data_IF_279516733461
#
_entry.id   IF_279516733461
#
_cell.length_a   1.000
_cell.length_b   1.000
_cell.length_c   1.000
_cell.angle_alpha   90.00
_cell.angle_beta   90.00
_cell.angle_gamma   90.00
#
_symmetry.space_group_name_H-M   'P 1'
#
loop_
_entity.id
_entity.type
_entity.pdbx_description
1 polymer ?
#
# COMPACT_ATOMS: atom_id res chain seq x y z
N UNK A 1 9.37 5.17 -0.38
CA UNK A 1 10.80 5.21 -0.49
C UNK A 1 11.12 3.64 -0.79
N UNK A 2 11.30 3.46 -2.19
CA UNK A 2 11.90 2.26 -2.88
C UNK A 2 13.27 2.00 -2.99
N UNK A 3 14.01 1.16 -1.62
CA UNK A 3 15.37 1.17 -1.24
C UNK A 3 16.16 0.32 -2.23
N UNK A 4 15.47 -0.85 -2.54
CA UNK A 4 16.03 -2.42 -3.23
C UNK A 4 15.54 -2.64 -4.06
N UNK A 5 15.24 -2.69 -5.21
CA UNK A 5 15.20 -3.23 -6.64
C UNK A 5 15.82 -3.92 -7.11
N UNK A 6 15.45 -5.52 -7.31
CA UNK A 6 16.25 -6.57 -7.79
C UNK A 6 15.36 -7.45 -8.93
N UNK A 7 15.94 -7.01 -10.39
CA UNK A 7 15.18 -7.96 -11.31
C UNK A 7 15.72 -9.76 -11.06
N UNK A 8 14.83 -10.45 -11.75
CA UNK A 8 14.83 -11.94 -11.40
C UNK A 8 14.51 -12.53 -13.13
N UNK A 9 15.22 -13.14 -13.44
CA UNK A 9 15.59 -13.65 -14.70
C UNK A 9 15.53 -15.35 -14.17
N UNK A 10 14.27 -15.86 -14.24
CA UNK A 10 14.04 -17.24 -14.50
C UNK A 10 12.59 -17.72 -13.55
N UNK A 11 12.06 -18.90 -14.25
CA UNK A 11 11.40 -19.57 -13.74
C UNK A 11 10.74 -20.54 -12.23
N UNK A 12 10.70 -20.15 -11.57
CA UNK A 12 10.18 -20.70 -10.21
C UNK A 12 9.11 -21.29 -9.68
N UNK A 13 8.71 -22.47 -9.18
CA UNK A 13 7.18 -22.64 -8.55
C UNK A 13 6.32 -21.92 -8.31
N UNK A 14 5.18 -21.50 -8.55
CA UNK A 14 4.38 -20.32 -8.77
C UNK A 14 3.62 -20.40 -7.84
N UNK A 15 3.18 -22.21 -7.04
CA UNK A 15 2.40 -21.95 -5.82
C UNK A 15 3.01 -21.33 -4.30
N UNK A 16 4.18 -21.43 -4.27
CA UNK A 16 4.70 -20.94 -3.45
C UNK A 16 5.23 -19.44 -3.67
N UNK A 17 5.23 -19.06 -4.40
CA UNK A 17 5.47 -17.57 -4.54
C UNK A 17 4.35 -16.66 -4.47
N UNK A 18 3.53 -17.02 -4.61
CA UNK A 18 1.91 -16.42 -4.41
C UNK A 18 1.67 -16.10 -3.04
N UNK A 19 1.70 -16.39 -1.97
CA UNK A 19 1.85 -16.63 -0.87
C UNK A 19 2.42 -15.39 0.10
N UNK A 20 4.02 -15.13 -0.74
CA UNK A 20 5.41 -14.62 -0.20
C UNK A 20 5.24 -12.82 -0.89
N UNK A 21 4.40 -12.73 -2.28
CA UNK A 21 4.84 -11.91 -2.72
C UNK A 21 4.63 -10.39 -2.67
N UNK A 22 3.73 -10.67 -1.22
CA UNK A 22 2.96 -9.35 -0.74
C UNK A 22 3.07 -9.41 0.55
N UNK A 23 4.04 -8.79 1.51
CA UNK A 23 4.07 -8.41 2.71
C UNK A 23 4.53 -7.19 2.95
N UNK A 24 3.37 -6.52 4.00
CA UNK A 24 3.12 -5.52 5.00
C UNK A 24 3.67 -5.49 5.82
N UNK A 25 4.03 -4.72 6.73
CA UNK A 25 3.97 -4.39 8.48
C UNK A 25 3.96 -3.06 8.10
N UNK A 26 3.12 -2.31 8.96
CA UNK A 26 2.89 -0.73 9.29
C UNK A 26 2.28 -1.34 10.92
N UNK A 27 2.86 0.09 11.52
CA UNK A 27 2.75 0.21 13.28
C UNK A 27 2.46 1.60 13.05
N UNK A 28 1.25 2.00 13.84
CA UNK A 28 1.34 3.22 14.44
C UNK A 28 -0.42 3.51 15.21
N UNK A 29 -0.94 4.66 15.05
CA UNK A 29 -1.87 5.29 16.06
C UNK A 29 -3.06 5.06 15.12
N UNK A 30 -4.38 4.33 15.95
CA UNK A 30 -5.71 4.46 15.62
C UNK A 30 -5.74 5.73 15.44
N UNK A 31 -6.95 6.01 14.45
CA UNK A 31 -7.53 7.72 14.38
C UNK A 31 -8.74 7.74 13.68
N UNK A 32 -9.14 6.70 13.50
CA UNK A 32 -10.75 6.36 12.91
C UNK A 32 -11.77 5.48 13.57
N UNK A 33 -12.63 5.35 13.81
CA UNK A 33 -13.64 4.55 14.00
C UNK A 33 -13.55 3.51 12.89
N UNK A 34 -14.45 2.51 12.90
CA UNK A 34 -14.59 1.25 11.95
C UNK A 34 -15.30 1.77 11.18
N UNK A 35 -15.49 1.78 9.51
CA UNK A 35 -16.22 1.53 9.05
C UNK A 35 -16.65 0.61 8.36
N UNK A 36 -18.14 -0.15 7.97
CA UNK A 36 -18.45 -1.42 7.92
C UNK A 36 -18.10 -1.55 5.92
N UNK A 37 -16.93 -2.53 5.48
CA UNK A 37 -17.11 -2.57 4.08
C UNK A 37 -17.88 -3.54 3.48
N UNK A 38 -17.53 -4.92 3.91
CA UNK A 38 -18.47 -5.73 3.41
C UNK A 38 -18.84 -7.18 4.18
N UNK A 39 -19.26 -8.24 3.83
CA UNK A 39 -19.50 -9.30 4.66
C UNK A 39 -19.00 -10.51 3.54
N UNK A 40 -17.87 -11.78 4.29
CA UNK A 40 -18.02 -12.94 3.45
C UNK A 40 -17.99 -14.02 4.49
N UNK A 41 -19.42 -14.69 3.87
CA UNK A 41 -19.58 -16.20 4.86
C UNK A 41 -20.20 -15.91 6.10
N UNK A 42 -20.99 -14.32 6.37
CA UNK A 42 -21.02 -13.71 8.09
C UNK A 42 -19.79 -13.01 8.88
N UNK A 43 -18.78 -12.73 7.78
CA UNK A 43 -17.49 -12.49 8.70
C UNK A 43 -17.79 -10.91 7.91
N UNK A 44 -17.71 -10.00 9.20
CA UNK A 44 -17.89 -8.91 8.57
C UNK A 44 -15.93 -8.50 8.60
N UNK A 45 -16.19 -7.31 7.56
CA UNK A 45 -14.84 -6.53 7.33
C UNK A 45 -15.35 -5.25 7.64
N UNK A 46 -14.20 -4.49 8.16
CA UNK A 46 -13.95 -2.86 7.93
C UNK A 46 -13.24 -2.05 8.12
N UNK A 47 -12.84 -1.02 8.21
CA UNK A 47 -11.92 0.03 7.50
C UNK A 47 -12.03 0.71 8.85
N UNK A 48 -10.59 0.49 9.15
CA UNK A 48 -9.75 1.73 10.08
C UNK A 48 -8.44 2.32 9.60
N UNK A 49 -8.34 3.88 10.15
CA UNK A 49 -7.27 4.22 9.79
C UNK A 49 -5.99 4.58 10.01
N UNK A 50 -4.84 4.39 10.27
CA UNK A 50 -3.47 4.23 11.21
C UNK A 50 -3.13 5.34 10.62
N UNK A 51 -2.66 6.22 11.84
CA UNK A 51 -1.47 7.02 11.47
C UNK A 51 0.19 6.42 11.56
N UNK A 52 0.82 6.52 10.51
CA UNK A 52 2.39 6.07 10.50
C UNK A 52 3.28 7.04 10.97
N UNK A 53 4.20 7.59 11.52
CA UNK A 53 4.89 8.54 11.71
C UNK A 53 6.05 8.26 10.54
N UNK A 54 6.74 8.96 10.29
CA UNK A 54 8.27 8.63 9.20
C UNK A 54 8.88 9.36 10.44
N UNK A 55 10.25 9.00 9.85
CA UNK A 55 11.62 9.38 10.86
C UNK A 55 11.59 10.93 10.51
N UNK A 56 10.90 11.94 9.36
CA UNK A 56 10.88 13.03 9.57
C UNK A 56 9.11 13.14 9.97
N UNK A 57 9.09 14.92 10.43
CA UNK A 57 8.07 14.84 11.32
C UNK A 57 6.85 14.99 10.57
N UNK A 58 6.84 14.38 9.43
CA UNK A 58 5.68 13.95 8.52
C UNK A 58 4.70 12.90 9.13
N UNK A 59 3.51 12.11 8.80
CA UNK A 59 2.77 10.99 8.56
C UNK A 59 2.15 10.63 7.62
N UNK A 60 1.80 9.08 7.87
CA UNK A 60 1.27 8.96 6.22
C UNK A 60 -0.38 8.34 7.26
N UNK A 61 -1.20 8.19 6.36
CA UNK A 61 -2.40 7.85 6.85
C UNK A 61 -2.79 6.62 6.14
N UNK A 62 -2.62 5.37 6.67
CA UNK A 62 -3.01 4.01 5.89
C UNK A 62 -4.63 3.64 6.56
N UNK A 63 -4.81 3.12 5.33
CA UNK A 63 -6.54 2.18 6.09
C UNK A 63 -5.72 0.90 5.67
N UNK A 64 -6.65 0.43 6.65
CA UNK A 64 -6.60 -0.98 6.99
C UNK A 64 -7.96 -1.29 6.66
N UNK A 65 -8.15 -2.62 5.98
CA UNK A 65 -9.26 -3.45 6.28
C UNK A 65 -9.07 -4.77 7.10
N UNK A 66 -9.83 -4.79 8.06
CA UNK A 66 -9.63 -5.45 8.83
C UNK A 66 -11.20 -6.57 9.09
N UNK A 67 -10.88 -7.93 9.84
CA UNK A 67 -12.33 -8.63 9.79
C UNK A 67 -12.60 -8.31 11.59
N UNK A 68 -13.59 -8.70 11.65
CA UNK A 68 -14.42 -7.98 13.38
C UNK A 68 -13.84 -9.64 13.66
N UNK A 69 -13.34 -10.95 13.58
CA UNK A 69 -12.77 -12.12 14.50
C UNK A 69 -10.96 -11.16 14.99
N UNK A 70 -10.45 -10.56 14.22
CA UNK A 70 -9.20 -9.78 14.80
C UNK A 70 -9.02 -9.06 15.92
N UNK A 71 -10.26 -8.17 15.71
CA UNK A 71 -10.53 -6.73 16.56
C UNK A 71 -12.36 -6.56 17.19
N UNK A 72 -12.52 -6.10 18.33
CA UNK A 72 -13.48 -5.82 18.41
C UNK A 72 -13.87 -4.54 17.84
N UNK A 73 -14.64 -4.41 16.81
CA UNK A 73 -15.31 -3.68 16.24
C UNK A 73 -16.73 -2.70 16.75
N UNK A 74 -17.04 -3.09 17.71
CA UNK A 74 -18.04 -2.61 18.37
C UNK A 74 -18.01 -1.32 19.31
N UNK A 75 -16.29 -1.23 19.51
CA UNK A 75 -15.60 -0.05 20.32
C UNK A 75 -15.01 0.79 19.53
N UNK A 76 -14.75 1.86 20.11
CA UNK A 76 -13.78 3.26 19.42
C UNK A 76 -12.24 2.30 20.36
N UNK A 77 -11.28 2.41 19.36
CA UNK A 77 -10.00 2.24 19.45
C UNK A 77 -9.14 3.72 19.26
N UNK A 78 -9.87 4.43 18.79
CA UNK A 78 -8.94 5.99 18.63
C UNK A 78 -8.03 6.11 19.96
N UNK A 79 -6.58 6.24 19.27
CA UNK A 79 -5.51 6.70 19.91
C UNK A 79 -4.96 5.41 20.42
N UNK A 80 -5.06 4.13 20.38
CA UNK A 80 -4.25 3.48 20.61
C UNK A 80 -3.34 2.85 19.49
N UNK A 81 -2.04 2.39 20.07
CA UNK A 81 -1.47 1.75 18.68
C UNK A 81 -1.40 0.33 18.50
N UNK A 82 -1.27 0.10 17.54
CA UNK A 82 -1.16 -1.26 16.66
C UNK A 82 -0.16 -1.38 15.74
N UNK A 83 0.49 -2.88 16.09
CA UNK A 83 1.26 -3.29 14.45
C UNK A 83 -0.03 -3.80 13.47
N UNK A 84 0.31 -4.14 12.37
CA UNK A 84 -0.75 -4.56 11.30
C UNK A 84 0.29 -5.48 10.07
N UNK A 85 0.40 -6.84 10.36
CA UNK A 85 0.63 -7.63 9.10
C UNK A 85 -0.02 -8.01 8.10
N UNK A 86 0.59 -7.77 6.91
CA UNK A 86 -1.08 -8.61 5.74
C UNK A 86 -0.38 -7.73 4.80
N UNK A 87 -1.40 -7.75 3.48
CA UNK A 87 -1.08 -7.33 1.96
C UNK A 87 -1.43 -6.34 1.67
N UNK A 88 -1.25 -5.56 0.91
CA UNK A 88 -1.12 -4.15 0.41
C UNK A 88 -1.95 -4.75 -0.90
N UNK A 89 -3.26 -4.14 -0.70
CA UNK A 89 -4.55 -4.46 -1.64
C UNK A 89 -5.06 -3.45 -2.38
N UNK A 90 -5.63 -3.56 -3.76
CA UNK A 90 -6.38 -2.49 -4.15
C UNK A 90 -7.85 -3.24 -4.74
N UNK A 91 -8.96 -2.45 -4.75
CA UNK A 91 -9.93 -2.26 -5.84
C UNK A 91 -10.73 -1.42 -6.71
N UNK A 92 -10.98 -1.55 -7.81
CA UNK A 92 -11.23 -0.07 -8.51
C UNK A 92 -13.04 0.45 -7.50
N UNK A 93 -13.33 1.66 -7.09
CA UNK A 93 -14.17 1.72 -6.73
C UNK A 93 -14.83 2.48 -7.64
N UNK A 94 -16.08 1.94 -8.27
CA UNK A 94 -16.71 3.03 -9.14
C UNK A 94 -17.75 3.89 -8.53
N UNK A 95 -17.77 5.10 -8.80
CA UNK A 95 -18.92 6.29 -7.78
C UNK A 95 -18.44 7.98 -8.64
N UNK A 96 -19.82 8.06 -8.77
CA UNK A 96 -20.02 9.09 -9.95
C UNK A 96 -19.34 9.25 -11.04
N UNK A 97 -19.58 7.81 -11.94
CA UNK A 97 -19.25 7.82 -13.04
C UNK A 97 -17.67 7.88 -13.18
N UNK A 98 -17.25 7.80 -12.54
CA UNK A 98 -15.64 7.60 -12.54
C UNK A 98 -14.64 6.37 -11.26
N UNK A 99 -13.85 5.60 -12.13
CA UNK A 99 -13.64 4.56 -11.68
C UNK A 99 -12.23 4.64 -10.38
N UNK A 100 -12.17 4.88 -9.38
CA UNK A 100 -11.16 4.98 -8.55
C UNK A 100 -10.07 3.95 -7.90
N UNK A 101 -9.15 3.53 -7.94
CA UNK A 101 -8.43 2.90 -7.41
C UNK A 101 -8.55 3.26 -5.87
N UNK A 102 -8.25 2.26 -4.90
CA UNK A 102 -8.11 2.11 -3.58
C UNK A 102 -7.54 1.15 -3.53
N UNK A 103 -6.69 1.96 -2.48
CA UNK A 103 -5.63 1.06 -1.68
C UNK A 103 -6.10 1.10 -0.40
N UNK A 104 -5.60 -0.18 -0.17
CA UNK A 104 -5.71 -0.57 1.34
C UNK A 104 -4.83 -1.97 2.16
N UNK A 105 -4.18 -1.60 3.27
CA UNK A 105 -3.85 -2.98 4.21
C UNK A 105 -5.06 -4.19 4.43
N UNK A 106 -4.86 -5.37 4.03
CA UNK A 106 -5.80 -6.06 4.11
C UNK A 106 -4.85 -7.13 5.10
N UNK A 107 -5.38 -6.88 6.38
CA UNK A 107 -4.32 -7.05 7.78
C UNK A 107 -4.99 -8.71 7.85
N UNK A 108 -3.85 -9.59 8.28
CA UNK A 108 -3.87 -10.96 8.74
C UNK A 108 -3.43 -10.96 9.77
N UNK A 109 -2.93 -10.48 10.36
CA UNK A 109 -2.64 -10.52 12.11
C UNK A 109 -2.06 -8.78 12.21
N UNK A 110 -2.59 -8.75 13.73
CA UNK A 110 -2.68 -7.88 14.28
C UNK A 110 -2.12 -7.62 16.02
N UNK A 111 -1.36 -6.85 16.36
CA UNK A 111 -1.46 -6.46 17.88
C UNK A 111 -1.37 -5.12 18.49
N UNK A 112 -2.00 -5.13 19.70
CA UNK A 112 -2.21 -3.96 20.17
C UNK A 112 -0.35 -3.83 20.55
N UNK A 113 0.00 -2.05 20.63
CA UNK A 113 1.62 -1.98 21.07
C UNK A 113 1.51 -1.22 22.22
N UNK A 114 2.24 -0.87 23.18
CA UNK A 114 2.36 -0.02 24.75
C UNK A 114 3.20 1.24 23.95
N UNK A 115 4.29 0.90 22.90
CA UNK A 115 5.20 1.66 22.65
C UNK A 115 5.75 1.70 21.11
N UNK A 116 6.03 2.95 20.05
CA UNK A 116 7.05 2.25 19.13
C UNK A 116 8.25 2.17 18.88
N UNK A 117 8.99 2.22 20.29
CA UNK A 117 10.07 2.27 20.26
C UNK A 117 10.68 0.57 19.89
N UNK A 118 12.56 1.04 19.57
CA UNK A 118 12.57 -0.01 18.50
C UNK A 118 12.06 -1.04 17.20
N UNK A 119 10.84 0.01 16.83
CA UNK A 119 9.83 -0.57 16.06
C UNK A 119 10.06 -0.17 14.49
N UNK A 120 9.91 -0.68 13.51
CA UNK A 120 10.03 -0.60 11.97
C UNK A 120 8.16 -0.03 11.76
N UNK A 121 8.18 1.18 11.73
CA UNK A 121 6.80 1.81 11.24
C UNK A 121 5.70 1.15 10.19
N UNK A 122 6.91 1.06 9.29
CA UNK A 122 6.41 0.87 7.91
C UNK A 122 7.15 0.22 6.81
N UNK A 123 6.89 -0.91 6.60
CA UNK A 123 7.61 -2.01 5.65
C UNK A 123 6.80 -2.75 4.15
N UNK A 124 6.91 -2.42 3.53
CA UNK A 124 6.59 -3.68 2.40
C UNK A 124 7.57 -4.09 1.44
N UNK A 125 7.18 -5.47 1.33
CA UNK A 125 7.59 -6.28 -0.10
C UNK A 125 6.91 -6.67 -0.88
N UNK A 126 7.33 -6.04 -2.43
CA UNK A 126 6.33 -6.61 -3.25
C UNK A 126 7.27 -7.28 -4.69
N UNK A 127 6.65 -8.18 -4.94
CA UNK A 127 6.88 -9.17 -5.96
C UNK A 127 5.65 -9.31 -6.82
N UNK A 128 6.28 -8.47 -8.52
CA UNK A 128 5.38 -8.63 -9.05
C UNK A 128 5.52 -8.08 -10.67
N UNK A 129 4.71 -7.43 -11.45
CA UNK A 129 4.98 -7.28 -12.93
C UNK A 129 4.69 -6.11 -13.52
N UNK A 130 5.74 -5.24 -13.68
CA UNK A 130 5.39 -4.02 -14.61
C UNK A 130 4.20 -4.37 -15.96
N UNK A 131 2.91 -3.72 -15.62
CA UNK A 131 1.70 -3.47 -15.99
C UNK A 131 1.32 -2.62 -16.88
N UNK A 132 2.21 -1.47 -16.71
CA UNK A 132 1.89 -0.12 -17.82
C UNK A 132 3.39 0.36 -18.00
N UNK A 133 3.35 0.98 -19.03
CA UNK A 133 4.98 1.26 -19.12
C UNK A 133 5.05 2.57 -18.43
N UNK A 134 6.74 2.60 -17.61
CA UNK A 134 6.89 2.96 -16.86
C UNK A 134 6.94 4.43 -17.06
N UNK A 135 7.04 5.54 -16.30
CA UNK A 135 7.11 7.19 -16.69
C UNK A 135 8.08 7.57 -15.28
N UNK A 136 9.01 7.90 -16.17
CA UNK A 136 10.35 8.50 -16.10
C UNK A 136 10.03 10.24 -15.46
N UNK A 137 10.79 10.47 -14.78
CA UNK A 137 10.63 12.08 -15.09
C UNK A 137 11.30 12.62 -13.76
N UNK A 138 12.02 13.71 -13.94
CA UNK A 138 12.79 14.75 -13.35
C UNK A 138 11.71 15.60 -12.32
N UNK A 139 12.07 16.13 -11.10
CA UNK A 139 11.93 16.70 -10.28
C UNK A 139 12.08 18.58 -10.53
N UNK A 140 11.62 19.51 -10.25
CA UNK A 140 11.63 20.72 -10.12
C UNK A 140 13.29 20.75 -9.21
N UNK A 141 13.54 20.15 -8.21
CA UNK A 141 14.75 20.20 -7.92
C UNK A 141 15.65 19.10 -7.67
N UNK A 142 15.69 18.55 -9.39
CA UNK A 142 16.42 17.66 -9.69
C UNK A 142 17.02 16.42 -9.73
N UNK A 143 15.53 15.93 -8.83
CA UNK A 143 15.77 14.59 -8.03
C UNK A 143 14.79 13.59 -9.25
N UNK A 144 15.51 12.19 -9.80
CA UNK A 144 14.82 11.69 -10.27
C UNK A 144 13.98 10.68 -9.64
N UNK A 145 12.73 10.51 -10.52
CA UNK A 145 11.55 10.31 -10.44
C UNK A 145 10.87 8.80 -11.10
N UNK A 146 10.42 7.59 -10.78
CA UNK A 146 9.87 6.68 -12.15
C UNK A 146 8.23 6.28 -11.44
N UNK A 147 7.11 6.77 -12.03
CA UNK A 147 5.77 6.14 -11.65
C UNK A 147 5.73 4.28 -12.04
N UNK A 148 5.68 3.82 -11.32
CA UNK A 148 5.67 2.09 -11.84
C UNK A 148 4.34 1.81 -11.27
N UNK A 149 3.55 1.35 -11.93
CA UNK A 149 1.94 0.39 -11.93
C UNK A 149 2.93 -1.00 -11.72
N UNK A 150 2.37 -1.84 -10.68
CA UNK A 150 2.67 -3.18 -10.36
C UNK A 150 1.85 -4.09 -10.31
N UNK A 151 1.51 -5.23 -10.98
CA UNK A 151 0.64 -5.78 -11.21
C UNK A 151 1.27 -6.64 -10.20
N UNK A 152 0.64 -7.51 -8.74
CA UNK A 152 1.01 -8.61 -7.86
C UNK A 152 -0.04 -9.34 -7.94
N UNK A 153 0.01 -10.69 -8.17
CA UNK A 153 -0.84 -11.95 -8.59
C UNK A 153 -1.34 -12.35 -6.98
N UNK A 154 -2.77 -12.44 -6.89
CA UNK A 154 -3.45 -12.96 -5.54
C UNK A 154 -3.53 -14.67 -6.15
N UNK A 155 -4.06 -15.43 -5.22
CA UNK A 155 -4.33 -16.53 -5.62
C UNK A 155 -5.68 -16.51 -6.27
N UNK A 156 -6.09 -17.48 -6.90
CA UNK A 156 -7.30 -17.87 -7.54
C UNK A 156 -7.61 -16.55 -8.60
N UNK A 157 -6.43 -16.20 -9.53
CA UNK A 157 -6.26 -15.37 -10.98
C UNK A 157 -6.55 -14.25 -11.00
N UNK A 158 -6.03 -13.28 -8.95
CA UNK A 158 -6.61 -12.14 -9.21
C UNK A 158 -5.51 -11.22 -9.08
N UNK A 159 -5.56 -10.06 -9.67
CA UNK A 159 -4.49 -9.12 -9.08
C UNK A 159 -4.79 -7.63 -8.36
N UNK A 160 -3.61 -7.31 -7.64
CA UNK A 160 -3.74 -5.82 -7.24
C UNK A 160 -2.88 -5.16 -8.06
N UNK A 161 -3.35 -4.03 -8.25
CA UNK A 161 -2.28 -2.85 -8.84
C UNK A 161 -1.86 -1.94 -8.06
N UNK A 162 -0.99 -1.77 -7.84
CA UNK A 162 -0.09 -1.33 -6.62
C UNK A 162 0.88 0.38 -7.41
N UNK A 163 0.48 0.98 -7.53
CA UNK A 163 1.24 2.04 -7.55
C UNK A 163 2.23 2.61 -7.08
N UNK A 164 3.49 2.75 -7.54
CA UNK A 164 4.53 3.11 -6.72
C UNK A 164 5.69 3.75 -7.52
N UNK A 165 6.24 4.43 -6.62
CA UNK A 165 7.11 5.89 -7.07
C UNK A 165 8.60 4.96 -6.45
N UNK A 166 9.61 4.81 -7.54
CA UNK A 166 10.96 4.85 -7.42
C UNK A 166 11.98 6.37 -7.66
N UNK A 167 12.94 6.14 -6.49
CA UNK A 167 13.54 7.56 -6.65
C UNK A 167 15.14 7.19 -6.84
N UNK A 168 15.43 7.72 -7.66
CA UNK A 168 17.26 8.49 -7.84
C UNK A 168 17.54 7.26 -8.92
N UNK A 169 18.71 6.17 -8.25
CA UNK A 169 18.69 5.29 -9.13
C UNK A 169 18.07 4.00 -9.20
N UNK A 170 17.26 4.14 -8.70
CA UNK A 170 15.75 3.10 -8.55
C UNK A 170 15.05 3.16 -9.67
N UNK A 171 14.85 4.61 -9.82
CA UNK A 171 14.42 5.62 -10.99
C UNK A 171 14.54 5.23 -12.30
N UNK A 172 15.59 5.38 -12.56
CA UNK A 172 16.63 5.13 -13.91
C UNK A 172 16.46 3.69 -14.01
N UNK A 173 16.16 2.62 -13.39
CA UNK A 173 16.30 1.63 -13.26
C UNK A 173 15.34 0.88 -14.01
N UNK A 174 14.06 1.09 -13.16
CA UNK A 174 12.55 1.33 -13.40
C UNK A 174 12.27 1.87 -14.61
N UNK A 175 12.57 3.26 -14.86
CA UNK A 175 12.21 3.55 -16.09
C UNK A 175 12.55 2.80 -17.71
N UNK A 176 13.62 2.13 -17.46
CA UNK A 176 13.96 1.53 -18.78
C UNK A 176 13.20 0.39 -18.68
N UNK A 177 12.58 -0.67 -17.72
CA UNK A 177 12.32 -1.82 -18.00
C UNK A 177 10.82 -1.67 -18.78
N UNK A 178 10.51 -2.85 -19.57
CA UNK A 178 8.98 -3.03 -20.02
C UNK A 178 8.48 -3.60 -19.54
N UNK A 179 6.71 -3.48 -20.17
CA UNK A 179 5.73 -4.08 -20.04
C UNK A 179 5.90 -5.57 -19.55
N UNK A 180 5.38 -6.28 -19.00
CA UNK A 180 5.65 -8.09 -18.52
C UNK A 180 6.69 -8.35 -17.75
N UNK A 181 8.06 -7.08 -17.35
CA UNK A 181 9.30 -7.46 -16.46
C UNK A 181 8.84 -7.92 -14.67
N UNK A 182 9.00 -8.37 -14.50
CA UNK A 182 9.00 -9.19 -13.28
C UNK A 182 10.21 -8.02 -12.52
N UNK A 183 9.52 -7.50 -11.15
CA UNK A 183 10.31 -6.91 -10.47
C UNK A 183 10.28 -7.24 -8.85
N UNK A 184 11.11 -7.29 -8.10
CA UNK A 184 10.83 -7.43 -6.39
C UNK A 184 10.94 -6.28 -6.45
N UNK A 185 10.40 -5.66 -4.54
CA UNK A 185 10.73 -3.98 -4.60
C UNK A 185 10.58 -4.39 -2.92
N UNK A 186 11.40 -3.29 -2.34
CA UNK A 186 11.11 -3.02 -1.06
C UNK A 186 10.97 -1.48 -0.75
N UNK A 187 10.73 -1.06 0.31
CA UNK A 187 9.96 0.08 0.39
C UNK A 187 8.65 0.50 1.62
N UNK A 188 8.31 1.37 1.63
CA UNK A 188 7.21 1.80 2.68
C UNK A 188 5.74 2.25 2.19
N UNK A 189 4.86 2.29 2.66
CA UNK A 189 3.48 2.73 2.56
C UNK A 189 3.59 4.25 2.60
N UNK A 190 2.71 5.13 1.31
CA UNK A 190 3.26 6.40 1.56
C UNK A 190 1.86 7.04 1.08
N UNK A 191 0.99 7.93 1.80
CA UNK A 191 -0.01 7.99 1.30
C UNK A 191 0.02 9.82 1.11
N UNK A 192 -0.60 10.71 0.18
CA UNK A 192 -0.70 11.22 -0.50
C UNK A 192 -2.34 12.05 -0.39
N UNK A 193 -2.25 13.10 0.44
CA UNK A 193 -3.96 14.14 0.64
C UNK A 193 -3.38 14.99 -1.14
N UNK A 194 -4.44 15.19 -1.54
CA UNK A 194 -4.92 15.97 -3.08
C UNK A 194 -5.62 16.88 -2.34
N UNK A 195 -5.17 18.41 -2.48
CA UNK A 195 -5.70 19.12 -2.18
C UNK A 195 -6.48 19.79 -3.92
N UNK A 196 -8.03 19.17 -3.43
CA UNK A 196 -9.05 19.62 -4.79
C UNK A 196 -8.17 21.47 -4.81
N UNK A 197 -7.91 21.91 -5.51
CA UNK A 197 -8.43 23.43 -5.60
C UNK A 197 -9.60 23.69 -6.07
N UNK A 198 -10.59 24.25 -5.16
CA UNK A 198 -11.66 24.87 -5.29
C UNK A 198 -11.48 25.95 -6.37
N UNK A 199 -12.08 25.83 -7.61
CA UNK A 199 -11.64 26.87 -8.31
C UNK A 199 -12.71 28.18 -7.55
N UNK A 200 -11.92 29.16 -7.90
CA UNK A 200 -12.39 30.23 -7.66
C UNK A 200 -13.44 30.83 -8.64
N UNK A 201 -14.42 30.96 -8.55
CA UNK A 201 -15.46 31.51 -9.64
C UNK A 201 -15.13 32.63 -9.76
N UNK A 202 -14.41 33.18 -10.65
CA UNK A 202 -14.38 34.66 -11.15
C UNK A 202 -15.96 34.63 -11.48
N UNK A 203 -16.48 36.07 -10.50
CA UNK A 203 -18.09 36.68 -11.12
C UNK A 203 -17.28 37.69 -12.28
#
# INVERSE_FOLDING_TARGET
>A
HIQNLRYIQGGVNMTEKILKNNQAVVAGEIISDFEFSHEVFGEGFYFVKLRVNRLSHSSDTIPLLVSERLIDVTHSHIGQYLEAHGQFRSYNKHENNKNHLVLSLFVRELEFIDSMENRKPNMIFLDGYICKEPVYRTTPLGREIADVLLAVNRAYGKSDYIPCICWGRNARYAGNLSVGSRIQLWGRIQSREYQKRVGENNV
#
